data_IF_023052752413
#
_entry.id   IF_023052752413
#
_cell.length_a   1.000
_cell.length_b   1.000
_cell.length_c   1.000
_cell.angle_alpha   90.00
_cell.angle_beta   90.00
_cell.angle_gamma   90.00
#
_symmetry.space_group_name_H-M   'P 1'
#
loop_
_entity.id
_entity.type
_entity.pdbx_description
1 polymer ?
#
# COMPACT_ATOMS: atom_id res chain seq x y z
N UNK A 1 11.50 -5.76 20.48
CA UNK A 1 10.86 -4.60 19.51
C UNK A 1 9.38 -4.30 19.48
N UNK A 2 8.85 -4.83 19.64
CA UNK A 2 7.03 -4.06 19.39
C UNK A 2 6.46 -4.41 20.97
N UNK A 3 6.83 -4.85 21.96
CA UNK A 3 6.32 -5.04 22.96
C UNK A 3 5.65 -3.89 23.58
N UNK A 4 4.51 -4.32 23.94
CA UNK A 4 3.46 -2.54 24.57
C UNK A 4 3.48 -1.79 23.06
N UNK A 5 3.56 -1.75 22.17
CA UNK A 5 3.21 -1.31 20.62
C UNK A 5 1.81 -1.54 20.11
N UNK A 6 1.53 -0.39 19.07
CA UNK A 6 0.66 -0.97 17.72
C UNK A 6 1.12 -0.79 16.27
N UNK A 7 1.06 -1.56 15.92
CA UNK A 7 1.48 -1.66 14.41
C UNK A 7 0.22 -1.52 13.34
N UNK A 8 0.25 -0.45 12.33
CA UNK A 8 -0.47 -0.90 11.57
C UNK A 8 -0.36 -0.71 10.19
N UNK A 9 -0.78 -1.46 9.01
CA UNK A 9 -0.70 -1.59 7.81
C UNK A 9 -1.62 -0.84 7.23
N UNK A 10 -1.42 -0.04 6.46
CA UNK A 10 -2.29 1.26 5.77
C UNK A 10 -2.15 1.20 4.30
N UNK A 11 -3.52 0.81 3.86
CA UNK A 11 -3.04 0.65 2.25
C UNK A 11 -4.11 -0.43 1.38
N UNK A 12 -3.95 -0.32 0.57
CA UNK A 12 -4.27 -1.73 -0.24
C UNK A 12 -4.67 -2.92 -0.06
N UNK A 13 -5.03 -4.04 -0.23
CA UNK A 13 -5.72 -5.50 -0.15
C UNK A 13 -3.93 -6.15 -0.14
N UNK A 14 -3.14 -5.37 -0.62
CA UNK A 14 -1.36 -6.00 -0.66
C UNK A 14 -1.07 -5.41 1.00
N UNK A 15 -1.25 -3.76 0.90
CA UNK A 15 -0.44 -3.80 2.56
C UNK A 15 -1.39 -5.02 3.68
N UNK A 16 -2.59 -5.55 3.11
CA UNK A 16 -3.16 -6.55 4.13
C UNK A 16 -2.63 -7.88 4.20
N UNK A 17 -2.05 -8.87 2.92
CA UNK A 17 -1.09 -9.28 2.64
C UNK A 17 0.27 -9.13 3.64
N UNK A 18 0.65 -8.14 3.35
CA UNK A 18 1.87 -8.11 3.81
C UNK A 18 1.59 -8.07 5.72
N UNK A 19 0.60 -7.77 6.24
CA UNK A 19 0.06 -7.76 7.78
C UNK A 19 0.07 -9.32 7.89
N UNK A 20 -0.80 -9.90 6.96
CA UNK A 20 -1.06 -11.36 7.38
C UNK A 20 0.41 -12.23 7.19
N UNK A 21 0.68 -11.77 6.20
CA UNK A 21 2.50 -12.83 6.20
C UNK A 21 2.89 -12.44 7.60
N UNK A 22 3.05 -11.15 8.21
CA UNK A 22 3.59 -10.93 9.64
C UNK A 22 2.72 -11.33 10.55
N UNK A 23 1.50 -11.36 10.49
CA UNK A 23 0.90 -12.36 11.78
C UNK A 23 1.07 -13.88 11.54
N UNK A 24 1.16 -14.50 10.36
CA UNK A 24 1.76 -15.91 10.25
C UNK A 24 2.97 -16.36 11.19
N UNK A 25 4.10 -15.56 11.26
CA UNK A 25 5.30 -15.53 11.45
C UNK A 25 5.48 -15.15 13.23
N UNK A 26 4.50 -14.12 13.66
CA UNK A 26 4.01 -13.87 14.79
C UNK A 26 3.46 -14.89 15.40
N UNK A 27 2.31 -15.73 15.03
CA UNK A 27 1.65 -16.69 15.48
C UNK A 27 2.13 -18.06 15.79
N UNK A 28 3.76 -18.34 15.19
CA UNK A 28 4.87 -19.29 15.43
C UNK A 28 4.97 -19.50 16.89
N UNK A 29 5.00 -18.40 17.80
CA UNK A 29 6.18 -17.44 18.67
C UNK A 29 4.27 -17.54 20.25
N UNK A 30 3.23 -16.74 19.46
CA UNK A 30 2.13 -16.58 20.12
C UNK A 30 0.99 -16.77 19.54
N UNK A 31 -0.40 -17.41 20.01
CA UNK A 31 -1.44 -17.03 19.19
C UNK A 31 -2.08 -15.83 19.64
N UNK A 32 -2.27 -15.03 18.65
CA UNK A 32 -2.78 -13.75 18.73
C UNK A 32 -4.84 -13.87 18.98
N UNK A 33 -5.01 -13.19 19.37
CA UNK A 33 -6.82 -12.72 19.44
C UNK A 33 -7.06 -11.88 18.37
N UNK A 34 -7.91 -12.34 18.01
CA UNK A 34 -8.88 -11.58 16.70
C UNK A 34 -9.99 -10.62 17.72
N UNK A 35 -9.49 -9.39 17.96
CA UNK A 35 -10.54 -8.64 18.75
C UNK A 35 -11.06 -7.87 17.87
N UNK A 36 -11.08 -7.47 16.05
CA UNK A 36 -12.11 -6.83 15.82
C UNK A 36 -11.57 -7.02 14.04
N UNK A 37 -12.90 -7.07 13.62
CA UNK A 37 -13.05 -7.77 11.45
C UNK A 37 -14.26 -7.06 11.56
N UNK A 38 -14.34 -6.25 10.47
CA UNK A 38 -15.15 -5.59 9.43
C UNK A 38 -15.74 -6.98 8.66
N UNK A 39 -17.48 -6.37 8.27
CA UNK A 39 -18.03 -7.29 7.36
C UNK A 39 -17.44 -7.80 6.05
N UNK A 40 -16.31 -7.14 5.22
CA UNK A 40 -15.96 -7.29 4.38
C UNK A 40 -14.10 -8.02 4.41
N UNK A 41 -13.55 -8.04 5.89
CA UNK A 41 -12.51 -8.55 6.19
C UNK A 41 -11.44 -7.72 5.53
N UNK A 42 -11.40 -6.56 5.67
CA UNK A 42 -10.44 -5.48 4.86
C UNK A 42 -9.87 -4.71 6.20
N UNK A 43 -10.50 -4.68 7.35
CA UNK A 43 -9.98 -4.29 8.34
C UNK A 43 -10.11 -5.21 9.88
N UNK A 44 -8.93 -5.28 10.14
CA UNK A 44 -9.02 -6.47 10.88
C UNK A 44 -7.79 -6.18 12.43
N UNK A 45 -7.92 -6.13 13.39
CA UNK A 45 -6.97 -6.00 14.75
C UNK A 45 -6.58 -7.09 15.32
N UNK A 46 -5.61 -7.61 15.60
CA UNK A 46 -5.11 -8.98 16.51
C UNK A 46 -4.23 -8.24 17.45
N UNK A 47 -4.61 -8.70 18.57
CA UNK A 47 -3.89 -8.63 19.58
C UNK A 47 -2.93 -10.03 20.28
N UNK A 48 -1.71 -9.58 20.38
CA UNK A 48 -1.10 -10.10 21.18
C UNK A 48 -0.77 -9.91 22.58
N UNK A 49 -1.54 -11.14 23.77
CA UNK A 49 -1.39 -10.29 25.05
C UNK A 49 -0.14 -10.69 25.45
N UNK A 50 0.83 -11.82 25.56
CA UNK A 50 1.58 -11.93 26.52
C UNK A 50 2.94 -10.80 26.03
N UNK A 51 2.78 -9.99 25.15
CA UNK A 51 3.74 -9.06 24.21
C UNK A 51 2.83 -7.65 24.39
N UNK A 52 1.90 -7.68 24.88
CA UNK A 52 1.06 -6.16 24.66
C UNK A 52 1.47 -5.45 23.13
N UNK A 53 1.10 -6.07 22.36
CA UNK A 53 1.32 -6.09 21.05
C UNK A 53 -0.17 -6.06 20.45
N UNK A 54 -0.26 -4.99 19.89
CA UNK A 54 -1.58 -4.79 18.76
C UNK A 54 -0.89 -4.74 17.03
N UNK A 55 -1.29 -5.11 16.59
CA UNK A 55 -1.28 -5.51 15.19
C UNK A 55 -2.42 -5.03 14.18
N UNK A 56 -2.61 -4.25 13.13
CA UNK A 56 -4.07 -4.10 12.54
C UNK A 56 -3.64 -3.81 10.99
N UNK A 57 -4.64 -3.90 10.34
CA UNK A 57 -5.29 -2.98 8.92
C UNK A 57 -6.03 -1.89 8.74
N UNK A 58 -5.91 -0.97 8.08
CA UNK A 58 -6.63 0.44 8.02
C UNK A 58 -6.84 -0.20 6.27
N UNK A 59 -7.32 -0.33 5.94
CA UNK A 59 -7.73 -0.51 4.16
C UNK A 59 -8.41 1.12 3.86
N UNK A 60 -7.54 1.33 2.86
CA UNK A 60 -7.83 2.36 1.57
C UNK A 60 -7.05 1.98 0.22
N UNK A 61 -7.84 2.84 -0.74
CA UNK A 61 -7.51 2.11 -2.20
C UNK A 61 -6.51 3.54 -2.66
N UNK A 62 -6.41 4.72 -1.72
CA UNK A 62 -5.61 5.86 -2.37
C UNK A 62 -5.14 6.98 -1.24
N UNK A 63 -5.25 6.19 -0.01
CA UNK A 63 -4.93 6.97 1.17
C UNK A 63 -5.56 8.36 1.49
N UNK A 64 -5.77 9.33 0.55
CA UNK A 64 -6.54 10.30 0.39
C UNK A 64 -8.15 10.20 0.17
N UNK A 65 -8.79 11.01 0.45
CA UNK A 65 -9.89 10.99 0.11
C UNK A 65 -10.51 10.69 -1.06
N UNK A 66 -11.59 9.38 -1.40
CA UNK A 66 -11.60 9.43 -2.78
C UNK A 66 -13.54 9.21 -2.70
N UNK A 67 -13.69 9.06 -3.95
CA UNK A 67 -15.60 8.88 -4.18
C UNK A 67 -14.75 8.26 -5.84
N UNK A 68 -16.01 7.10 -6.10
CA UNK A 68 -15.71 6.41 -7.25
C UNK A 68 -17.02 6.70 -7.33
N UNK A 69 -16.91 7.42 -8.58
CA UNK A 69 -18.17 7.48 -9.72
C UNK A 69 -19.15 6.93 -9.94
N UNK A 70 -21.01 7.43 -10.16
CA UNK A 70 -21.98 6.13 -10.19
C UNK A 70 -22.58 6.89 -11.46
N UNK A 71 -22.73 5.86 -11.76
CA UNK A 71 -23.68 5.96 -13.52
C UNK A 71 -25.24 6.40 -12.83
N UNK A 72 -26.00 6.68 -13.64
CA UNK A 72 -27.96 7.30 -13.71
C UNK A 72 -28.36 5.61 -12.93
N UNK A 73 -27.86 4.67 -13.05
CA UNK A 73 -28.49 3.98 -12.30
C UNK A 73 -27.78 3.25 -10.49
N UNK A 74 -26.95 4.49 -10.15
CA UNK A 74 -26.10 3.97 -9.14
C UNK A 74 -25.02 3.19 -8.91
N UNK A 75 -24.47 2.45 -10.08
CA UNK A 75 -23.59 1.68 -10.34
C UNK A 75 -22.10 2.21 -10.31
N UNK A 76 -21.10 1.95 -9.90
CA UNK A 76 -19.80 2.48 -9.90
C UNK A 76 -19.38 2.02 -11.53
N UNK A 77 -19.09 3.04 -11.98
CA UNK A 77 -18.24 3.38 -13.32
C UNK A 77 -16.67 3.03 -13.00
N UNK A 78 -15.95 2.68 -12.42
CA UNK A 78 -14.88 2.59 -12.19
C UNK A 78 -13.99 4.16 -12.70
N UNK A 79 -14.30 4.82 -12.39
CA UNK A 79 -13.52 6.31 -12.34
C UNK A 79 -13.35 6.71 -10.64
N UNK A 80 -12.72 7.32 -10.69
CA UNK A 80 -12.39 7.60 -9.10
C UNK A 80 -11.76 9.47 -9.37
N UNK A 81 -12.81 10.13 -8.40
CA UNK A 81 -12.08 11.34 -8.06
C UNK A 81 -11.38 11.47 -6.68
N UNK A 82 -10.30 12.08 -6.72
CA UNK A 82 -9.35 11.77 -5.67
C UNK A 82 -9.06 13.69 -5.13
N UNK A 83 -9.11 14.01 -3.76
CA UNK A 83 -9.27 15.51 -3.48
C UNK A 83 -7.43 15.13 -2.35
N UNK A 84 -6.22 15.60 -3.52
CA UNK A 84 -5.02 15.42 -2.29
C UNK A 84 -5.09 16.65 -1.13
N UNK A 85 -5.98 17.30 -0.83
CA UNK A 85 -6.13 18.19 0.06
C UNK A 85 -6.64 17.61 1.32
N UNK A 86 -7.56 16.23 1.02
CA UNK A 86 -7.96 15.52 2.38
C UNK A 86 -6.95 14.12 2.16
N UNK A 87 -7.07 13.93 3.54
CA UNK A 87 -6.41 12.41 4.10
C UNK A 87 -7.93 11.55 3.93
N UNK A 88 -8.17 10.39 4.11
CA UNK A 88 -8.87 9.42 4.66
C UNK A 88 -9.06 8.84 5.68
N UNK A 89 -9.82 9.99 6.29
CA UNK A 89 -10.28 9.82 7.45
C UNK A 89 -10.58 8.32 8.11
N UNK A 90 -10.72 7.39 7.56
CA UNK A 90 -11.37 5.79 7.75
C UNK A 90 -9.84 5.54 8.52
N UNK A 91 -8.42 5.77 7.92
CA UNK A 91 -7.13 5.39 8.38
C UNK A 91 -7.09 6.26 9.50
N UNK A 92 -7.05 7.69 8.76
CA UNK A 92 -6.46 8.51 9.66
C UNK A 92 -6.42 8.80 11.00
N UNK A 93 -8.31 8.70 11.39
CA UNK A 93 -8.47 9.10 12.73
C UNK A 93 -7.88 7.78 13.33
N UNK A 94 -7.26 6.90 13.30
CA UNK A 94 -6.66 5.93 14.32
C UNK A 94 -4.98 6.18 14.48
N UNK A 95 -4.51 7.24 13.19
CA UNK A 95 -3.03 7.40 13.37
C UNK A 95 -2.70 8.01 15.04
N UNK A 96 -3.53 8.55 15.75
CA UNK A 96 -3.05 8.89 16.89
C UNK A 96 -2.58 8.00 17.99
N UNK A 97 -3.49 6.57 17.57
CA UNK A 97 -2.85 5.84 17.95
C UNK A 97 -2.28 4.47 18.10
N UNK A 98 -1.55 4.89 17.06
CA UNK A 98 -0.78 4.44 16.17
C UNK A 98 1.26 4.76 16.96
N UNK A 99 2.27 3.59 17.09
CA UNK A 99 3.49 3.55 17.11
C UNK A 99 4.20 3.80 15.78
N UNK A 100 3.46 2.83 14.82
CA UNK A 100 4.74 2.34 13.89
C UNK A 100 3.77 1.91 12.58
N UNK A 101 3.01 3.31 11.43
CA UNK A 101 2.56 3.33 10.86
C UNK A 101 3.38 2.19 9.54
N UNK A 102 3.16 1.68 8.61
CA UNK A 102 3.23 1.22 7.41
C UNK A 102 2.32 1.28 6.38
N UNK A 103 3.24 2.30 5.46
CA UNK A 103 1.96 2.85 4.53
C UNK A 103 2.34 2.44 3.30
N UNK A 104 1.04 2.27 2.37
CA UNK A 104 1.59 1.58 1.35
C UNK A 104 0.36 1.20 0.32
N UNK A 105 -0.12 2.41 -0.75
CA UNK A 105 -1.20 1.91 -2.10
C UNK A 105 -0.30 2.07 -3.06
N UNK A 106 -1.19 1.20 -4.16
CA UNK A 106 -0.59 1.25 -5.45
C UNK A 106 -1.29 0.74 -6.59
N UNK A 107 -1.94 -0.41 -6.21
CA UNK A 107 -2.91 -0.89 -7.32
C UNK A 107 -4.18 -0.51 -7.78
N UNK A 108 -4.58 0.52 -7.61
CA UNK A 108 -5.70 1.42 -7.36
C UNK A 108 -5.48 2.40 -8.11
N UNK A 109 -4.46 2.78 -8.61
CA UNK A 109 -3.71 4.43 -8.96
C UNK A 109 -3.74 3.44 -10.37
N UNK A 110 -3.78 2.31 -11.30
CA UNK A 110 -3.88 1.63 -12.86
C UNK A 110 -5.79 2.24 -12.65
N UNK A 111 -5.98 3.20 -12.13
CA UNK A 111 -7.31 3.43 -12.47
C UNK A 111 -7.73 5.13 -13.28
N UNK A 112 -8.80 5.38 -14.20
CA UNK A 112 -8.88 6.28 -14.23
C UNK A 112 -9.35 7.35 -13.43
N UNK A 113 -8.77 8.30 -12.78
CA UNK A 113 -8.44 9.07 -11.76
C UNK A 113 -8.02 10.73 -12.10
N UNK A 114 -9.72 11.24 -11.85
CA UNK A 114 -9.63 12.82 -11.66
C UNK A 114 -8.45 13.20 -10.18
N UNK A 115 -7.66 14.24 -10.13
CA UNK A 115 -7.05 14.45 -9.15
C UNK A 115 -7.62 15.81 -8.98
N UNK A 116 -7.72 16.04 -7.95
CA UNK A 116 -8.35 17.42 -7.49
C UNK A 116 -7.89 17.71 -5.91
N UNK A 117 -8.33 19.42 -5.96
CA UNK A 117 -8.08 19.92 -4.33
C UNK A 117 -8.61 20.69 -4.04
N UNK A 118 -9.46 20.34 -3.56
CA UNK A 118 -10.79 20.99 -2.83
C UNK A 118 -11.43 20.93 -4.32
N UNK A 119 -11.85 21.87 -4.87
CA UNK A 119 -12.87 22.61 -5.81
C UNK A 119 -12.25 22.52 -7.13
N UNK A 120 -10.85 22.58 -7.24
CA UNK A 120 -10.19 22.20 -8.28
C UNK A 120 -9.97 21.22 -8.86
N UNK A 121 -9.85 21.57 -10.07
CA UNK A 121 -9.36 19.95 -10.94
C UNK A 121 -8.08 20.07 -11.49
N UNK A 122 -7.46 19.49 -11.26
CA UNK A 122 -5.39 19.56 -11.45
C UNK A 122 -5.63 18.54 -12.43
N UNK A 123 -6.03 17.67 -13.04
CA UNK A 123 -6.24 16.86 -14.48
C UNK A 123 -6.51 15.61 -13.85
N UNK A 124 -6.55 14.75 -14.79
CA UNK A 124 -6.49 13.32 -14.71
C UNK A 124 -5.86 12.61 -15.18
N UNK A 125 -5.37 11.02 -14.54
CA UNK A 125 -4.34 9.76 -15.09
C UNK A 125 -5.88 8.98 -15.72
N UNK A 126 -5.11 8.29 -16.57
CA UNK A 126 -6.08 7.45 -17.98
C UNK A 126 -6.97 7.60 -18.72
N UNK A 127 -7.79 9.10 -18.27
CA UNK A 127 -9.21 9.32 -18.65
C UNK A 127 -9.04 9.57 -20.62
N UNK A 128 -8.11 9.77 -20.74
CA UNK A 128 -7.98 9.80 -22.19
C UNK A 128 -9.26 11.26 -22.81
N UNK A 129 -9.41 11.81 -22.03
CA UNK A 129 -10.41 12.90 -22.30
C UNK A 129 -9.87 14.24 -23.06
N UNK A 130 -10.21 14.60 -23.83
CA UNK A 130 -9.95 16.20 -24.95
C UNK A 130 -10.03 17.27 -23.78
N UNK A 131 -8.88 18.38 -23.72
CA UNK A 131 -9.26 19.46 -23.26
C UNK A 131 -9.07 19.11 -21.92
N UNK A 132 -8.72 17.85 -21.15
CA UNK A 132 -8.21 17.49 -19.89
C UNK A 132 -6.61 17.17 -19.69
N UNK A 133 -6.05 18.20 -18.88
CA UNK A 133 -4.91 18.29 -18.33
C UNK A 133 -4.68 16.67 -17.85
N UNK A 134 -3.29 15.82 -18.67
CA UNK A 134 -2.91 14.71 -18.55
C UNK A 134 -2.14 14.64 -17.07
N UNK A 135 -2.24 13.68 -16.32
CA UNK A 135 -1.56 13.73 -14.63
C UNK A 135 -0.36 11.96 -15.72
N UNK A 136 0.39 11.81 -15.46
CA UNK A 136 1.19 10.55 -15.29
C UNK A 136 0.95 10.03 -13.99
N UNK A 137 1.21 8.71 -14.60
CA UNK A 137 1.43 7.88 -12.91
C UNK A 137 2.26 8.72 -12.15
N UNK A 138 4.10 8.47 -12.42
CA UNK A 138 4.44 8.90 -11.70
C UNK A 138 4.21 10.24 -10.55
N UNK A 139 3.92 11.37 -11.92
CA UNK A 139 3.39 12.90 -11.10
C UNK A 139 1.83 12.63 -10.08
N UNK A 140 0.98 11.86 -10.27
CA UNK A 140 -0.11 11.44 -10.01
C UNK A 140 0.44 10.69 -8.02
N UNK A 141 1.28 9.63 -8.43
CA UNK A 141 2.04 9.24 -7.11
C UNK A 141 2.49 10.08 -6.14
N UNK A 142 3.44 11.39 -6.71
CA UNK A 142 4.11 12.60 -6.56
C UNK A 142 2.96 13.25 -5.66
N UNK A 143 1.95 13.63 -5.94
CA UNK A 143 0.99 14.85 -5.57
C UNK A 143 0.34 13.53 -4.50
N UNK A 144 -0.33 12.15 -4.07
CA UNK A 144 -0.53 11.65 -3.54
C UNK A 144 0.44 11.48 -1.99
N UNK A 145 1.64 10.97 -2.05
CA UNK A 145 2.37 10.20 -1.47
C UNK A 145 3.09 12.01 -0.78
N UNK A 146 2.72 13.31 -1.78
CA UNK A 146 3.55 14.43 -0.83
C UNK A 146 2.35 14.83 0.15
N UNK A 147 1.07 14.65 -0.46
CA UNK A 147 -0.15 15.38 0.01
C UNK A 147 -0.18 14.30 1.53
N UNK A 148 0.33 12.58 1.79
CA UNK A 148 -0.18 11.66 2.88
C UNK A 148 1.53 12.27 3.61
N UNK A 149 2.35 12.31 3.35
CA UNK A 149 3.72 12.07 3.97
C UNK A 149 3.80 13.63 4.55
N UNK A 150 3.10 14.82 3.97
CA UNK A 150 3.01 16.35 4.69
C UNK A 150 2.05 15.75 5.87
N UNK A 151 0.81 15.40 5.50
CA UNK A 151 -0.07 15.18 6.80
C UNK A 151 -0.01 14.94 7.88
N UNK A 152 0.98 13.47 7.88
CA UNK A 152 1.32 12.69 9.13
C UNK A 152 2.46 13.40 9.71
N UNK A 153 3.56 14.39 9.24
CA UNK A 153 4.12 15.15 9.80
C UNK A 153 4.03 15.81 10.64
N UNK A 154 2.50 16.69 9.79
CA UNK A 154 1.81 18.14 10.15
C UNK A 154 0.88 17.05 11.44
N UNK A 155 0.95 15.95 11.85
CA UNK A 155 -0.27 15.74 12.60
C UNK A 155 -0.19 15.86 14.16
N UNK A 156 -0.34 16.90 14.88
CA UNK A 156 -0.01 17.11 16.30
C UNK A 156 -0.76 16.10 17.41
N UNK A 157 -1.90 15.94 17.00
CA UNK A 157 -2.52 14.83 17.65
C UNK A 157 -1.47 12.93 17.56
N UNK A 158 -0.58 13.37 17.16
CA UNK A 158 0.23 11.68 16.83
C UNK A 158 1.01 11.68 17.28
N UNK A 159 1.39 11.01 18.25
CA UNK A 159 2.61 10.40 18.97
C UNK A 159 3.21 11.06 18.71
N UNK A 160 4.82 12.02 18.95
CA UNK A 160 5.53 12.54 18.68
C UNK A 160 6.85 11.16 18.48
N UNK A 161 6.90 9.89 18.94
CA UNK A 161 7.84 8.95 18.54
C UNK A 161 7.32 8.46 17.21
N UNK A 162 6.15 8.86 16.73
CA UNK A 162 5.39 7.43 15.80
C UNK A 162 6.64 7.39 14.41
N UNK A 163 6.62 6.19 14.39
CA UNK A 163 7.93 5.98 13.25
C UNK A 163 6.45 5.36 11.88
N UNK A 164 6.90 6.08 10.82
CA UNK A 164 6.25 5.75 9.67
C UNK A 164 6.92 4.91 8.65
N UNK A 165 6.89 3.88 8.18
CA UNK A 165 7.11 3.10 7.11
C UNK A 165 6.84 3.31 5.80
N UNK A 166 7.37 3.77 4.98
CA UNK A 166 6.75 3.55 3.55
C UNK A 166 7.24 2.32 3.00
N UNK A 167 6.28 1.63 2.76
CA UNK A 167 6.36 0.50 1.81
C UNK A 167 6.04 0.38 0.05
N UNK A 168 7.14 0.65 -0.34
CA UNK A 168 7.30 1.01 -2.27
C UNK A 168 6.41 -0.12 -2.79
N UNK A 169 5.56 0.49 -4.06
CA UNK A 169 5.00 -0.18 -4.95
C UNK A 169 5.33 -1.94 -4.98
N UNK A 170 4.49 -2.94 -5.16
CA UNK A 170 4.86 -4.50 -5.11
C UNK A 170 4.36 -4.41 -6.76
N UNK A 171 5.34 -5.10 -7.45
CA UNK A 171 4.74 -5.24 -8.86
C UNK A 171 4.03 -6.68 -9.14
N UNK A 172 2.50 -6.51 -10.04
CA UNK A 172 2.43 -7.21 -10.43
C UNK A 172 3.14 -8.11 -11.82
N UNK A 173 2.88 -9.60 -11.94
CA UNK A 173 3.75 -10.12 -13.07
C UNK A 173 2.61 -10.20 -14.12
N UNK A 174 1.68 -10.17 -14.57
CA UNK A 174 0.83 -10.49 -15.45
C UNK A 174 1.58 -10.52 -17.00
N UNK A 175 1.10 -11.83 -17.67
CA UNK A 175 2.03 -12.06 -19.08
C UNK A 175 0.35 -12.55 -19.94
N UNK A 176 0.36 -12.08 -21.07
CA UNK A 176 -0.02 -12.10 -21.94
C UNK A 176 -1.67 -11.54 -22.00
N UNK A 177 -1.98 -10.69 -21.10
CA UNK A 177 -2.92 -9.96 -20.68
C UNK A 177 -2.93 -9.02 -19.46
N UNK A 178 -3.68 -8.78 -19.10
CA UNK A 178 -3.73 -7.55 -17.93
C UNK A 178 -5.13 -8.61 -16.82
N UNK A 179 -4.97 -7.77 -15.85
CA UNK A 179 -6.02 -8.16 -14.42
C UNK A 179 -7.64 -8.80 -15.01
N UNK A 180 -7.84 -8.20 -16.10
CA UNK A 180 -9.23 -7.94 -16.46
C UNK A 180 -9.42 -8.87 -18.06
N UNK A 181 -8.05 -8.76 -18.95
CA UNK A 181 -7.89 -9.15 -19.97
C UNK A 181 -7.73 -10.88 -19.85
N UNK A 182 -7.91 -11.25 -18.82
CA UNK A 182 -7.02 -12.93 -19.18
C UNK A 182 -5.86 -13.08 -18.73
N UNK A 183 -5.31 -11.90 -18.86
CA UNK A 183 -3.61 -12.66 -17.98
C UNK A 183 -3.27 -13.10 -16.79
N UNK A 184 -2.39 -14.13 -16.57
CA UNK A 184 -1.75 -15.22 -16.15
C UNK A 184 -0.11 -15.15 -15.58
N UNK A 185 0.38 -15.74 -14.42
CA UNK A 185 1.29 -15.52 -13.88
C UNK A 185 1.76 -16.85 -13.32
N UNK A 186 2.20 -17.40 -14.42
CA UNK A 186 2.35 -19.09 -14.41
C UNK A 186 3.85 -19.48 -14.20
N UNK A 187 4.55 -18.59 -14.41
CA UNK A 187 5.89 -18.71 -13.75
C UNK A 187 6.54 -19.69 -12.85
N UNK A 188 7.45 -20.42 -12.31
CA UNK A 188 7.45 -21.52 -11.14
C UNK A 188 9.12 -21.09 -10.90
N UNK A 189 9.96 -19.93 -10.94
CA UNK A 189 11.09 -19.76 -10.49
C UNK A 189 11.27 -18.81 -10.98
N UNK A 190 11.98 -17.64 -9.81
CA UNK A 190 12.53 -16.56 -9.69
C UNK A 190 13.28 -16.25 -10.78
N UNK A 191 13.42 -14.88 -11.30
CA UNK A 191 13.98 -14.15 -12.24
C UNK A 191 15.43 -13.79 -11.68
N UNK A 192 16.67 -13.92 -12.22
CA UNK A 192 18.16 -13.14 -11.98
C UNK A 192 17.40 -11.61 -11.82
N UNK A 193 18.94 -10.84 -11.63
CA UNK A 193 19.03 -9.31 -11.83
C UNK A 193 18.97 -8.88 -13.11
N UNK A 194 19.32 -9.58 -14.08
CA UNK A 194 19.56 -9.36 -15.55
C UNK A 194 18.40 -9.28 -16.16
N UNK A 195 17.13 -10.13 -15.72
CA UNK A 195 15.56 -10.64 -16.44
C UNK A 195 14.62 -9.28 -15.88
N UNK A 196 15.11 -8.62 -15.41
CA UNK A 196 14.37 -7.42 -14.70
C UNK A 196 14.19 -6.20 -15.12
N UNK A 197 12.95 -5.49 -15.89
CA UNK A 197 13.09 -4.20 -16.60
C UNK A 197 13.49 -3.14 -15.69
N UNK A 198 14.81 -2.78 -14.78
CA UNK A 198 14.93 -1.37 -14.46
C UNK A 198 13.97 0.21 -14.98
N UNK A 199 13.62 0.05 -15.97
CA UNK A 199 13.06 0.92 -16.35
C UNK A 199 11.75 0.90 -16.54
N UNK A 200 11.20 -0.31 -15.96
CA UNK A 200 9.86 -0.33 -15.91
C UNK A 200 8.82 0.52 -15.01
N UNK A 201 7.52 0.71 -15.13
CA UNK A 201 6.96 1.88 -14.41
C UNK A 201 6.83 2.17 -13.15
N UNK A 202 6.71 0.23 -12.67
CA UNK A 202 7.10 0.03 -10.91
C UNK A 202 8.70 0.71 -10.48
N UNK A 203 9.67 0.60 -10.96
CA UNK A 203 10.90 1.32 -10.95
C UNK A 203 10.28 2.96 -10.82
N UNK A 204 9.76 3.63 -11.56
CA UNK A 204 9.50 5.16 -11.72
C UNK A 204 8.62 5.37 -10.85
N UNK A 205 7.81 4.42 -10.58
CA UNK A 205 6.24 4.57 -9.10
C UNK A 205 7.58 5.16 -7.58
N UNK A 206 8.01 3.91 -7.58
CA UNK A 206 8.93 3.43 -6.56
C UNK A 206 9.82 4.78 -6.40
N UNK A 207 10.47 5.51 -7.46
CA UNK A 207 11.57 6.76 -7.10
C UNK A 207 10.56 7.77 -6.89
N UNK A 208 9.79 7.61 -7.18
CA UNK A 208 8.39 8.92 -7.45
C UNK A 208 7.75 8.80 -5.82
N UNK A 209 7.58 7.59 -5.17
CA UNK A 209 6.82 7.25 -3.58
C UNK A 209 8.11 7.46 -2.65
N UNK A 210 9.90 7.12 -3.18
CA UNK A 210 10.90 7.77 -1.82
C UNK A 210 10.96 8.85 -2.24
N UNK A 211 10.96 9.50 -3.26
CA UNK A 211 11.68 11.24 -3.43
C UNK A 211 10.56 12.10 -2.50
N UNK A 212 8.79 11.79 -2.53
CA UNK A 212 8.50 12.55 -1.89
C UNK A 212 8.67 11.75 -0.20
N UNK A 213 9.05 10.97 0.48
CA UNK A 213 9.40 11.14 1.71
C UNK A 213 10.49 11.49 2.24
N UNK A 214 11.58 11.19 1.24
CA UNK A 214 13.04 11.97 1.43
C UNK A 214 12.61 13.95 1.48
N UNK A 215 11.84 14.29 0.59
CA UNK A 215 11.47 16.07 0.39
C UNK A 215 11.05 16.20 1.86
N UNK A 216 10.48 15.21 2.62
CA UNK A 216 10.07 15.82 3.72
C UNK A 216 10.64 15.24 5.12
N UNK A 217 11.53 14.22 4.82
CA UNK A 217 12.94 14.59 6.12
C UNK A 217 13.94 15.54 5.68
N UNK A 218 14.32 15.68 4.65
CA UNK A 218 15.01 16.64 4.09
C UNK A 218 15.00 18.04 5.02
N UNK A 219 13.45 18.76 4.82
CA UNK A 219 13.35 19.69 5.61
C UNK A 219 12.77 20.26 6.89
N UNK A 220 13.03 18.90 7.52
CA UNK A 220 13.07 18.90 9.02
C UNK A 220 14.03 19.57 10.01
N UNK A 221 13.86 20.44 11.14
CA UNK A 221 14.46 21.37 11.88
C UNK A 221 14.65 20.61 13.03
N UNK A 222 13.58 20.24 13.45
CA UNK A 222 12.83 19.61 14.53
C UNK A 222 11.39 19.00 15.09
N UNK A 223 11.57 17.69 14.90
CA UNK A 223 10.27 16.82 14.99
C UNK A 223 11.00 15.26 14.86
N UNK A 224 10.34 14.63 16.11
CA UNK A 224 10.71 13.31 16.41
C UNK A 224 10.29 12.13 16.17
N UNK A 225 8.78 12.68 15.28
CA UNK A 225 8.36 11.42 14.70
C UNK A 225 9.60 11.39 13.29
N UNK A 226 9.54 9.75 13.20
CA UNK A 226 10.60 9.15 12.33
C UNK A 226 9.90 8.37 10.90
N UNK A 227 10.56 8.71 9.96
CA UNK A 227 10.15 8.07 8.42
C UNK A 227 11.27 6.89 8.02
N UNK A 228 10.92 6.45 7.51
CA UNK A 228 11.53 5.03 6.52
C UNK A 228 10.91 4.71 5.36
N UNK A 229 12.17 4.31 4.54
CA UNK A 229 11.67 3.58 3.52
C UNK A 229 11.84 1.93 3.61
N UNK A 230 10.68 1.06 3.13
CA UNK A 230 10.67 -0.40 3.17
C UNK A 230 10.65 -0.64 1.46
N UNK A 231 12.22 -0.86 0.66
CA UNK A 231 11.96 -0.55 -0.55
C UNK A 231 11.96 -2.06 -1.05
N UNK A 232 11.11 -2.80 -1.81
CA UNK A 232 10.73 -4.22 -2.02
C UNK A 232 10.37 -4.46 -3.63
N UNK A 233 10.52 -2.55 -3.91
CA UNK A 233 9.83 -3.26 -5.23
C UNK A 233 10.88 -4.22 -6.18
N UNK A 234 12.56 -3.53 -6.00
CA UNK A 234 13.40 -4.07 -7.18
C UNK A 234 13.19 -6.00 -6.57
N UNK A 235 13.61 -6.58 -5.73
CA UNK A 235 13.55 -7.89 -4.83
C UNK A 235 12.15 -8.50 -5.63
N UNK A 236 11.03 -7.51 -5.42
CA UNK A 236 9.91 -8.12 -5.70
C UNK A 236 9.75 -8.54 -7.74
N UNK A 237 10.20 -7.80 -8.43
CA UNK A 237 10.76 -7.41 -9.83
C UNK A 237 10.59 -8.68 -9.95
N UNK A 238 11.75 -9.80 -9.49
CA UNK A 238 12.54 -10.70 -9.32
C UNK A 238 11.92 -12.10 -9.01
N UNK A 239 10.66 -11.87 -8.65
CA UNK A 239 9.59 -12.76 -8.01
C UNK A 239 8.57 -13.63 -8.68
N UNK A 240 8.49 -13.14 -9.87
CA UNK A 240 7.20 -13.63 -10.53
C UNK A 240 6.07 -15.72 -9.96
N UNK A 241 7.39 -15.69 -9.16
CA UNK A 241 7.07 -17.35 -9.22
C UNK A 241 6.10 -17.24 -7.53
N UNK A 242 6.13 -16.07 -6.96
CA UNK A 242 5.25 -15.92 -5.85
C UNK A 242 4.09 -15.36 -5.75
N UNK A 243 3.34 -15.78 -7.10
CA UNK A 243 1.91 -15.04 -7.41
C UNK A 243 0.66 -16.48 -7.01
N UNK A 244 -0.31 -16.44 -6.57
CA UNK A 244 -1.32 -17.04 -6.38
C UNK A 244 -1.70 -18.19 -7.50
N UNK A 245 -1.98 -16.66 -8.59
CA UNK A 245 -2.02 -17.01 -10.41
C UNK A 245 -3.63 -17.57 -9.93
N UNK A 246 -3.90 -19.27 -10.31
CA UNK A 246 -5.56 -19.48 -10.64
C UNK A 246 -5.54 -20.04 -9.07
N UNK A 247 -5.04 -20.34 -8.32
CA UNK A 247 -4.92 -20.74 -6.77
C UNK A 247 -5.65 -20.03 -5.97
N UNK A 248 -5.96 -19.15 -5.96
CA UNK A 248 -6.06 -18.02 -4.80
C UNK A 248 -7.71 -18.39 -4.53
N UNK A 249 -8.67 -19.35 -5.18
CA UNK A 249 -9.78 -19.60 -4.66
C UNK A 249 -10.98 -18.72 -5.23
N UNK A 250 -11.59 -17.84 -6.03
CA UNK A 250 -12.19 -17.05 -6.68
C UNK A 250 -13.28 -18.00 -7.35
N UNK A 251 -14.10 -18.55 -7.10
CA UNK A 251 -15.23 -18.66 -7.76
C UNK A 251 -16.18 -17.71 -8.45
N UNK A 252 -15.72 -16.40 -8.01
CA UNK A 252 -16.67 -15.26 -8.15
C UNK A 252 -16.73 -14.25 -9.57
N UNK A 253 -15.57 -13.79 -9.26
CA UNK A 253 -14.63 -13.10 -10.49
C UNK A 253 -14.34 -13.77 -12.03
N UNK A 254 -15.66 -15.02 -12.63
CA UNK A 254 -15.13 -15.53 -13.88
C UNK A 254 -13.75 -16.46 -14.20
N UNK A 255 -13.03 -16.66 -13.03
CA UNK A 255 -11.88 -16.88 -13.60
C UNK A 255 -10.57 -16.31 -13.80
N UNK A 256 -10.93 -15.10 -13.03
CA UNK A 256 -9.36 -14.29 -13.70
C UNK A 256 -8.32 -14.35 -12.41
N UNK A 257 -6.88 -14.51 -12.94
CA UNK A 257 -5.71 -14.95 -11.98
C UNK A 257 -5.74 -14.10 -11.37
N UNK A 258 -5.00 -14.27 -10.02
CA UNK A 258 -4.18 -13.31 -9.13
C UNK A 258 -2.75 -13.16 -9.28
N UNK A 259 -2.32 -12.01 -10.16
CA UNK A 259 -0.47 -11.71 -10.32
C UNK A 259 -0.43 -10.53 -9.42
N UNK A 260 -0.92 -10.28 -8.83
CA UNK A 260 -1.08 -8.99 -7.67
C UNK A 260 -0.81 -9.42 -6.29
N UNK A 261 -1.36 -10.27 -5.52
CA UNK A 261 -1.09 -10.72 -4.35
C UNK A 261 -0.24 -11.87 -4.15
N UNK A 262 0.76 -11.84 -3.18
CA UNK A 262 1.65 -12.84 -2.80
C UNK A 262 0.89 -14.22 -1.90
N UNK A 263 1.51 -15.34 -2.37
CA UNK A 263 1.00 -16.47 -1.83
C UNK A 263 1.74 -16.44 -0.09
N UNK A 264 1.16 -17.38 0.70
CA UNK A 264 1.45 -17.35 2.20
C UNK A 264 1.58 -18.81 2.55
N UNK A 265 2.59 -19.11 3.05
CA UNK A 265 4.08 -18.65 3.23
C UNK A 265 4.81 -17.92 1.41
N UNK A 266 5.63 -17.56 1.57
CA UNK A 266 5.79 -16.87 0.51
C UNK A 266 7.11 -15.52 0.38
N UNK A 267 7.45 -15.03 -0.79
CA UNK A 267 8.70 -13.95 -1.07
C UNK A 267 7.97 -13.24 -0.67
N UNK A 268 6.76 -12.59 -0.12
CA UNK A 268 6.62 -11.41 0.51
C UNK A 268 6.75 -11.75 2.66
N UNK A 269 6.96 -12.39 3.04
CA UNK A 269 7.94 -13.34 4.21
C UNK A 269 9.05 -12.00 3.61
N UNK A 270 9.87 -12.25 3.15
CA UNK A 270 11.20 -11.28 3.45
C UNK A 270 10.91 -9.91 3.62
N UNK A 271 9.70 -9.48 3.61
CA UNK A 271 9.65 -7.97 3.85
C UNK A 271 9.51 -7.82 5.39
N UNK A 272 8.91 -8.69 5.98
CA UNK A 272 9.29 -8.75 7.27
C UNK A 272 10.36 -8.47 7.70
N UNK A 273 11.30 -9.76 7.40
CA UNK A 273 12.77 -9.42 7.75
C UNK A 273 13.30 -7.47 7.13
N UNK A 274 13.00 -7.66 6.34
CA UNK A 274 13.56 -6.09 6.21
C UNK A 274 13.12 -4.82 6.95
N UNK A 275 11.57 -5.16 6.95
CA UNK A 275 10.72 -4.16 7.99
C UNK A 275 11.27 -4.32 9.79
N UNK A 276 12.03 -5.66 10.12
CA UNK A 276 12.46 -5.28 11.30
C UNK A 276 13.68 -4.88 11.77
N UNK A 277 14.35 -5.31 10.29
CA UNK A 277 15.93 -4.23 10.38
C UNK A 277 15.93 -3.06 10.36
N UNK A 278 14.78 -2.40 9.71
CA UNK A 278 14.41 -1.13 9.81
C UNK A 278 14.15 -0.64 11.36
N UNK A 279 12.94 -1.56 11.56
CA UNK A 279 12.37 -1.06 12.99
C UNK A 279 13.62 -1.05 14.22
N UNK A 280 14.46 -1.74 14.00
CA UNK A 280 15.82 -1.81 14.78
C UNK A 280 16.62 -0.54 15.03
N UNK A 281 16.87 0.23 13.54
CA UNK A 281 17.36 1.26 13.41
C UNK A 281 17.03 2.46 13.50
N UNK A 282 15.49 2.88 13.55
CA UNK A 282 15.28 3.59 14.32
C UNK A 282 14.60 3.95 15.64
N UNK A 283 15.23 3.14 16.28
CA UNK A 283 15.01 3.10 17.72
C UNK A 283 16.33 3.27 18.94
#
# INVERSE_FOLDING_TARGET
MVRGKKMSFIGDSVARNHMESLLCLLSMEETPKDIYKDGEDRNRIWYFPKHDFTLSTSWTKFLVEERERRDGNNTGTGLFDLDIGKIDEGWFKGLPNTDIAIVSAAHWFFRPIFIHRGDETLGCIYCNIENMTQISPEEGFKLVYSAVFKQINECEKCKDDLVTVLRTISPAHFENGTWDTGGTCRRTSPFGENQIDLQSNEMKIRKSQIEQLEGITTKRNNKAKKFAVLDVTRVMLMRPDGHPNGYWGNKWMKGYNDCVHWCLPGPIDAWNEFLMAIIRQLR
#
